data_IF_744426059928
#
_entry.id   IF_744426059928
#
_cell.length_a   1.000
_cell.length_b   1.000
_cell.length_c   1.000
_cell.angle_alpha   90.00
_cell.angle_beta   90.00
_cell.angle_gamma   90.00
#
_symmetry.space_group_name_H-M   'P 1'
#
loop_
_entity.id
_entity.type
_entity.pdbx_description
1 polymer ?
#
# COMPACT_ATOMS: atom_id res chain seq x y z
N UNK A 1 -5.81 -25.44 -48.89
CA UNK A 1 -6.45 -23.99 -48.93
C UNK A 1 -7.49 -24.11 -47.52
N UNK A 2 -7.35 -24.19 -46.10
CA UNK A 2 -7.02 -22.69 -45.61
C UNK A 2 -6.16 -23.14 -44.26
N UNK A 3 -5.29 -22.07 -44.55
CA UNK A 3 -3.98 -22.00 -43.43
C UNK A 3 -4.91 -20.93 -42.41
N UNK A 4 -4.90 -20.91 -40.50
CA UNK A 4 -5.33 -20.51 -40.07
C UNK A 4 -4.33 -20.42 -38.83
N UNK A 5 -3.17 -20.23 -38.76
CA UNK A 5 -2.27 -19.23 -37.35
C UNK A 5 -3.49 -19.32 -36.47
N UNK A 6 -3.30 -19.49 -35.62
CA UNK A 6 -3.36 -19.72 -34.17
C UNK A 6 -2.87 -18.03 -33.56
N UNK A 7 -2.32 -17.05 -34.16
CA UNK A 7 -1.06 -16.36 -33.24
C UNK A 7 -1.89 -16.29 -31.89
N UNK A 8 -1.01 -17.08 -31.22
CA UNK A 8 -0.69 -16.74 -29.67
C UNK A 8 0.09 -15.57 -29.73
N UNK A 9 -1.08 -14.37 -29.61
CA UNK A 9 -0.53 -13.20 -28.70
C UNK A 9 0.11 -13.47 -27.24
N UNK A 10 1.59 -14.12 -27.72
CA UNK A 10 2.24 -13.85 -26.50
C UNK A 10 2.62 -12.76 -25.54
N UNK A 11 1.63 -12.29 -25.39
CA UNK A 11 1.58 -10.94 -24.44
C UNK A 11 2.89 -10.35 -23.64
N UNK A 12 3.70 -10.39 -24.63
CA UNK A 12 4.96 -9.85 -23.60
C UNK A 12 4.61 -9.47 -21.85
N UNK A 13 5.38 -9.33 -20.55
CA UNK A 13 4.89 -8.87 -19.55
C UNK A 13 5.03 -7.44 -20.09
N UNK A 14 4.22 -6.41 -20.34
CA UNK A 14 4.49 -5.05 -20.39
C UNK A 14 5.01 -4.63 -19.19
N UNK A 15 5.98 -3.73 -18.90
CA UNK A 15 6.97 -3.40 -18.12
C UNK A 15 5.90 -2.07 -17.72
N UNK A 16 6.00 -1.58 -15.79
CA UNK A 16 5.35 -0.52 -15.79
C UNK A 16 6.30 0.72 -15.86
N UNK A 17 5.44 1.69 -16.45
CA UNK A 17 6.05 3.14 -16.81
C UNK A 17 5.84 3.94 -15.94
N UNK A 18 5.75 5.43 -15.96
CA UNK A 18 5.93 6.80 -15.16
C UNK A 18 3.86 6.71 -14.94
N UNK A 19 3.29 6.83 -15.93
CA UNK A 19 1.35 6.70 -16.19
C UNK A 19 1.25 5.28 -14.82
N UNK A 20 1.60 4.24 -15.31
CA UNK A 20 1.35 3.49 -14.18
C UNK A 20 1.56 3.49 -13.10
N UNK A 21 2.70 3.73 -12.76
CA UNK A 21 2.76 4.26 -11.30
C UNK A 21 1.85 5.36 -10.96
N UNK A 22 1.80 6.54 -11.19
CA UNK A 22 0.82 7.34 -10.84
C UNK A 22 -0.70 6.71 -10.66
N UNK A 23 -1.16 6.23 -11.57
CA UNK A 23 -2.54 5.30 -11.43
C UNK A 23 -2.98 4.46 -9.91
N UNK A 24 -1.48 3.22 -10.49
CA UNK A 24 -1.26 2.47 -9.08
C UNK A 24 -1.39 3.43 -7.33
N UNK A 25 -0.39 4.69 -7.52
CA UNK A 25 -0.88 5.35 -6.41
C UNK A 25 -2.16 6.25 -6.55
N UNK A 26 -2.97 6.76 -7.31
CA UNK A 26 -3.83 7.21 -6.85
C UNK A 26 -5.04 6.02 -6.25
N UNK A 27 -5.02 5.11 -7.07
CA UNK A 27 -5.86 3.72 -6.36
C UNK A 27 -5.35 2.90 -5.18
N UNK A 28 -3.98 3.42 -4.88
CA UNK A 28 -3.57 3.08 -3.50
C UNK A 28 -4.01 3.83 -2.34
N UNK A 29 -4.11 5.09 -2.86
CA UNK A 29 -4.54 6.23 -1.90
C UNK A 29 -5.87 6.37 -1.29
N UNK A 30 -6.68 5.52 -2.12
CA UNK A 30 -8.19 5.52 -2.12
C UNK A 30 -8.49 4.55 -1.32
N UNK A 31 -8.01 3.43 -2.07
CA UNK A 31 -8.03 1.68 -1.19
C UNK A 31 -7.55 1.68 0.23
N UNK A 32 -6.75 2.65 0.05
CA UNK A 32 -5.47 2.76 1.77
C UNK A 32 -5.42 1.15 2.25
N UNK A 33 -4.81 -0.15 1.73
CA UNK A 33 -4.36 -1.15 2.00
C UNK A 33 -3.68 -1.32 3.67
N UNK A 34 -2.96 -0.15 4.27
CA UNK A 34 -1.94 0.08 5.13
C UNK A 34 -2.95 0.39 6.56
N UNK A 35 -4.04 0.38 5.88
CA UNK A 35 -5.19 0.76 7.23
C UNK A 35 -5.90 -0.53 7.99
N UNK A 36 -5.92 -1.49 7.13
CA UNK A 36 -6.53 -2.71 7.39
C UNK A 36 -5.56 -3.81 8.23
N UNK A 37 -6.48 -4.37 8.93
CA UNK A 37 -5.45 -5.36 9.55
C UNK A 37 -4.57 -6.10 9.12
N UNK A 38 -3.43 -6.52 8.94
CA UNK A 38 -2.64 -7.26 8.79
C UNK A 38 -2.99 -8.23 7.95
N UNK A 39 -3.67 -8.98 8.71
CA UNK A 39 -4.36 -10.22 7.57
C UNK A 39 -5.18 -10.28 6.46
N UNK A 40 -5.41 -8.77 6.40
CA UNK A 40 -6.63 -8.47 5.09
C UNK A 40 -5.64 -7.28 4.21
N UNK A 41 -4.38 -7.59 4.46
CA UNK A 41 -3.79 -6.36 3.37
C UNK A 41 -3.49 -6.66 1.80
N UNK A 42 -3.77 -8.59 1.59
CA UNK A 42 -3.73 -8.78 0.57
C UNK A 42 -5.24 -8.87 -1.02
N UNK A 43 -5.97 -8.44 0.52
CA UNK A 43 -7.70 -8.56 -0.16
C UNK A 43 -7.45 -7.10 -0.37
N UNK A 44 -7.44 -6.41 -0.07
CA UNK A 44 -7.22 -4.74 -0.03
C UNK A 44 -6.51 -4.74 -1.52
N UNK A 45 -5.07 -5.27 -1.81
CA UNK A 45 -4.52 -5.41 -2.55
C UNK A 45 -5.07 -5.95 -3.96
N UNK A 46 -5.79 -6.85 -3.61
CA UNK A 46 -6.49 -7.30 -5.14
C UNK A 46 -7.93 -6.42 -5.02
N UNK A 47 -8.24 -5.66 -4.17
CA UNK A 47 -9.15 -4.68 -4.58
C UNK A 47 -8.88 -3.48 -5.56
N UNK A 48 -7.30 -3.09 -5.03
CA UNK A 48 -7.14 -2.24 -5.84
C UNK A 48 -6.68 -2.93 -7.37
N UNK A 49 -6.28 -4.17 -7.54
CA UNK A 49 -5.84 -4.92 -8.84
C UNK A 49 -7.05 -4.99 -9.70
N UNK A 50 -8.50 -5.25 -9.01
CA UNK A 50 -9.89 -5.17 -9.86
C UNK A 50 -10.48 -4.22 -10.28
N UNK A 51 -9.76 -2.58 -9.56
CA UNK A 51 -10.39 -1.32 -9.84
C UNK A 51 -9.02 -0.54 -11.06
N UNK A 52 -8.28 -1.28 -10.56
CA UNK A 52 -7.30 -0.75 -11.81
C UNK A 52 -7.66 -1.67 -13.20
N UNK A 53 -8.07 -2.94 -13.17
CA UNK A 53 -7.91 -3.56 -14.25
C UNK A 53 -9.44 -3.34 -14.80
N UNK A 54 -10.70 -2.64 -14.58
CA UNK A 54 -11.37 -1.91 -14.54
C UNK A 54 -11.10 -0.22 -15.72
N UNK A 55 -10.19 0.02 -15.53
CA UNK A 55 -9.21 1.51 -15.37
C UNK A 55 -9.14 1.24 -17.38
N UNK A 56 -9.82 1.95 -18.03
CA UNK A 56 -9.11 1.64 -19.71
C UNK A 56 -7.72 2.48 -19.55
N UNK A 57 -7.28 3.66 -18.59
CA UNK A 57 -6.19 4.12 -18.85
C UNK A 57 -4.91 2.99 -18.42
N UNK A 58 -5.31 1.96 -17.18
CA UNK A 58 -4.28 1.28 -16.59
C UNK A 58 -4.30 -0.35 -17.81
N UNK A 59 -3.21 -0.12 -18.65
CA UNK A 59 -3.35 -1.14 -20.21
C UNK A 59 -2.49 -2.11 -19.55
N UNK A 60 -2.04 -2.54 -18.16
CA UNK A 60 -1.15 -3.52 -18.30
C UNK A 60 -2.36 -4.54 -17.46
N UNK A 61 -1.81 -5.60 -17.61
CA UNK A 61 -2.45 -6.91 -16.85
C UNK A 61 -1.72 -7.35 -15.54
N UNK A 62 -1.70 -6.88 -14.42
CA UNK A 62 -0.88 -7.29 -13.04
C UNK A 62 -1.65 -8.25 -12.09
N UNK A 63 -1.50 -9.10 -11.38
CA UNK A 63 -1.84 -9.37 -9.95
C UNK A 63 -1.69 -8.37 -8.79
N UNK A 64 -2.11 -8.69 -7.99
CA UNK A 64 -2.50 -7.86 -6.99
C UNK A 64 -0.93 -7.95 -5.74
N UNK A 65 -0.31 -9.28 -6.09
CA UNK A 65 1.12 -8.92 -5.67
C UNK A 65 1.95 -8.27 -6.23
N UNK A 66 1.96 -8.49 -7.78
CA UNK A 66 2.73 -7.97 -8.34
C UNK A 66 2.58 -6.30 -8.18
N UNK A 67 1.40 -5.68 -8.14
CA UNK A 67 1.34 -4.25 -8.04
C UNK A 67 1.53 -3.82 -6.43
N UNK A 68 1.61 -4.97 -5.52
CA UNK A 68 2.10 -4.47 -3.78
C UNK A 68 3.69 -4.51 -4.26
N UNK A 69 4.24 -5.08 -4.59
CA UNK A 69 5.82 -5.25 -4.66
C UNK A 69 6.13 -3.91 -5.68
N UNK A 70 5.29 -3.80 -6.57
CA UNK A 70 5.37 -2.17 -7.04
C UNK A 70 5.27 -1.25 -6.41
N UNK A 71 4.33 -0.75 -5.66
CA UNK A 71 4.36 -0.04 -4.58
C UNK A 71 5.31 0.49 -3.54
N UNK A 72 5.91 -0.70 -3.12
CA UNK A 72 6.88 -1.10 -2.17
C UNK A 72 7.67 -0.52 -2.63
N UNK A 73 8.33 -1.16 -3.93
CA UNK A 73 9.39 -0.62 -4.48
C UNK A 73 9.54 0.70 -4.74
N UNK A 74 8.68 1.54 -5.52
CA UNK A 74 8.73 3.21 -5.57
C UNK A 74 8.79 3.67 -4.35
N UNK A 75 8.09 3.16 -3.55
CA UNK A 75 7.74 4.02 -2.45
C UNK A 75 9.02 4.28 -1.43
N UNK A 76 10.08 2.53 -1.30
CA UNK A 76 11.05 2.59 -0.84
C UNK A 76 12.17 3.67 -1.21
N UNK A 77 12.42 3.45 -2.68
CA UNK A 77 13.67 4.23 -3.52
C UNK A 77 12.86 6.11 -3.04
N UNK A 78 11.84 6.65 -3.30
CA UNK A 78 11.39 7.66 -2.77
C UNK A 78 12.07 8.04 -1.44
N UNK A 79 11.84 7.33 -0.49
CA UNK A 79 12.52 7.14 1.21
C UNK A 79 13.99 7.35 0.89
N UNK A 80 14.57 6.69 0.28
CA UNK A 80 16.08 6.64 -0.28
C UNK A 80 16.49 8.01 -0.47
N UNK A 81 15.74 8.28 -1.14
CA UNK A 81 16.10 9.79 -2.00
C UNK A 81 16.18 9.51 -3.34
N UNK A 82 16.51 8.50 -3.51
CA UNK A 82 16.45 7.70 -4.95
C UNK A 82 15.78 8.30 -6.11
N UNK A 83 15.47 9.35 -6.42
CA UNK A 83 14.63 9.52 -7.49
C UNK A 83 14.98 9.47 -8.73
N UNK A 84 15.75 8.59 -9.38
CA UNK A 84 16.69 8.57 -10.14
C UNK A 84 16.06 7.06 -11.33
N UNK A 85 14.98 6.78 -10.57
CA UNK A 85 14.29 5.43 -11.54
C UNK A 85 12.80 6.38 -12.45
N UNK A 86 13.05 5.89 -13.56
CA UNK A 86 12.63 6.04 -14.48
C UNK A 86 12.20 7.56 -15.77
N UNK A 87 13.42 8.44 -15.32
CA UNK A 87 13.23 9.61 -16.50
C UNK A 87 12.98 9.56 -18.11
N UNK A 88 13.64 7.99 -18.18
CA UNK A 88 13.52 7.40 -19.50
C UNK A 88 12.05 7.25 -20.54
N UNK A 89 11.04 7.29 -19.89
CA UNK A 89 9.63 7.12 -20.57
C UNK A 89 8.77 7.35 -19.46
N UNK A 90 8.51 8.84 -19.37
CA UNK A 90 7.86 9.87 -18.82
C UNK A 90 7.73 11.29 -19.31
N UNK A 91 7.04 12.10 -18.91
CA UNK A 91 6.80 13.47 -19.29
C UNK A 91 7.37 13.90 -17.84
N UNK A 92 7.89 15.47 -18.03
CA UNK A 92 8.13 16.06 -16.85
C UNK A 92 6.95 16.38 -15.83
N UNK A 93 5.60 16.53 -16.51
CA UNK A 93 4.22 16.76 -15.72
C UNK A 93 4.20 15.36 -15.12
N UNK A 94 4.27 14.52 -16.06
CA UNK A 94 4.31 13.34 -15.15
C UNK A 94 5.22 12.17 -13.83
N UNK A 95 6.26 12.85 -13.81
CA UNK A 95 7.37 13.17 -12.62
C UNK A 95 6.36 13.83 -11.79
N UNK A 96 6.25 15.33 -11.48
CA UNK A 96 6.25 15.47 -11.00
C UNK A 96 5.12 15.69 -10.31
N UNK A 97 3.89 14.59 -10.78
CA UNK A 97 2.55 14.20 -10.63
C UNK A 97 2.92 13.04 -9.47
N UNK A 98 3.85 12.32 -10.12
CA UNK A 98 4.23 11.08 -9.08
C UNK A 98 4.95 11.97 -7.89
N UNK A 99 5.91 12.57 -7.63
CA UNK A 99 6.60 12.74 -6.58
C UNK A 99 5.56 13.53 -5.71
N UNK A 100 4.87 13.93 -6.48
CA UNK A 100 3.78 15.24 -5.50
C UNK A 100 2.67 13.36 -4.61
N UNK A 101 2.32 12.71 -5.36
CA UNK A 101 1.54 11.51 -5.23
C UNK A 101 2.28 10.79 -4.15
N UNK A 102 3.77 10.45 -4.30
CA UNK A 102 4.53 9.91 -3.12
C UNK A 102 5.06 10.71 -1.71
N UNK A 103 4.57 11.77 -2.35
CA UNK A 103 4.63 12.79 -0.81
C UNK A 103 3.75 12.51 0.29
N UNK A 104 2.65 13.05 -0.56
CA UNK A 104 0.76 12.87 0.38
C UNK A 104 0.94 11.41 0.55
N UNK A 105 1.01 10.57 -0.35
CA UNK A 105 1.23 8.92 0.35
C UNK A 105 1.66 8.80 1.45
N UNK A 106 3.03 9.06 1.65
CA UNK A 106 4.13 9.04 2.34
C UNK A 106 3.36 9.64 4.37
N UNK A 107 2.72 11.32 4.00
CA UNK A 107 2.29 11.47 4.77
C UNK A 107 0.94 10.91 5.40
N UNK A 108 -0.05 10.51 4.17
CA UNK A 108 -1.13 9.76 5.04
C UNK A 108 -0.54 8.32 5.67
N UNK A 109 0.04 7.70 5.49
CA UNK A 109 0.63 6.37 5.95
C UNK A 109 1.37 6.66 7.32
N UNK A 110 2.01 7.69 7.54
CA UNK A 110 2.96 8.29 8.58
C UNK A 110 1.63 8.76 9.80
N UNK A 111 0.48 9.34 9.62
CA UNK A 111 -0.41 9.89 10.16
C UNK A 111 -1.12 8.83 10.40
N UNK A 112 -1.66 7.67 9.73
CA UNK A 112 -1.99 6.74 9.96
C UNK A 112 -1.03 5.31 11.36
N UNK A 113 0.43 5.90 11.23
CA UNK A 113 0.98 4.93 12.13
C UNK A 113 0.45 5.92 13.20
N UNK A 114 1.15 6.99 13.83
CA UNK A 114 0.78 7.60 14.85
C UNK A 114 -0.60 7.73 15.16
N UNK A 115 -1.58 7.85 14.53
CA UNK A 115 -2.92 7.22 15.09
C UNK A 115 -3.02 6.09 15.71
N UNK A 116 -2.46 4.75 15.30
CA UNK A 116 -2.51 3.67 15.40
C UNK A 116 -1.31 3.24 16.67
N UNK A 117 -0.60 3.80 17.20
CA UNK A 117 0.35 3.82 18.01
C UNK A 117 -0.64 4.75 19.17
N UNK A 118 -1.19 5.94 19.09
CA UNK A 118 -2.13 6.54 20.48
C UNK A 118 -2.60 5.72 20.81
N UNK A 119 -4.07 5.25 19.82
CA UNK A 119 -4.41 3.99 20.22
C UNK A 119 -4.23 2.85 21.01
N UNK A 120 -2.89 2.05 20.58
CA UNK A 120 -1.99 1.51 21.35
C UNK A 120 -1.74 1.77 22.69
N UNK A 121 -1.08 3.03 22.48
CA UNK A 121 -0.53 3.22 23.80
C UNK A 121 -2.13 3.44 24.89
N UNK A 122 -2.91 4.17 24.62
CA UNK A 122 -4.11 4.32 25.31
C UNK A 122 -4.81 2.75 26.26
N UNK A 123 -4.65 1.59 24.85
CA UNK A 123 -5.31 0.26 25.16
C UNK A 123 -4.62 -0.30 26.30
N UNK A 124 -3.07 -0.25 26.53
CA UNK A 124 -1.95 -0.93 27.35
C UNK A 124 -2.49 -0.01 28.43
N UNK A 125 -1.98 1.10 28.49
CA UNK A 125 -2.34 1.47 29.84
C UNK A 125 -3.58 1.37 30.50
N UNK A 126 -4.84 1.07 29.56
CA UNK A 126 -5.91 0.38 30.50
C UNK A 126 -5.58 -0.79 30.70
N UNK A 127 -4.86 -1.49 30.02
CA UNK A 127 -4.77 -3.27 30.97
C UNK A 127 -3.98 -2.87 31.68
N UNK A 128 -3.02 -2.52 31.25
CA UNK A 128 -1.87 -2.38 33.17
C UNK A 128 -2.59 -1.96 34.45
N UNK A 129 -3.47 -0.81 34.17
CA UNK A 129 -4.62 -0.31 35.55
C UNK A 129 -5.19 -1.14 35.72
N UNK A 130 -5.95 -1.88 34.89
CA UNK A 130 -6.84 -3.24 35.36
C UNK A 130 -5.61 -4.23 36.09
N UNK A 131 -5.18 -4.48 35.75
CA UNK A 131 -3.71 -5.63 36.00
C UNK A 131 -3.28 -5.25 37.08
N UNK A 132 -3.10 -3.75 37.37
CA UNK A 132 -2.52 -3.04 38.84
C UNK A 132 -3.42 -2.72 39.91
N UNK A 133 -4.45 -2.99 39.52
CA UNK A 133 -5.56 -2.78 40.21
C UNK A 133 -6.49 -4.27 40.86
N UNK A 134 -6.16 -5.70 40.21
CA UNK A 134 -6.10 -6.21 40.72
C UNK A 134 -5.17 -7.11 41.18
N UNK A 135 -3.56 -6.91 40.95
CA UNK A 135 -3.04 -7.52 42.23
C UNK A 135 -3.09 -6.60 43.36
N UNK A 136 -2.94 -5.51 43.60
CA UNK A 136 -3.66 -4.74 45.25
C UNK A 136 -4.55 -5.46 45.60
N UNK A 137 -6.09 -5.74 45.44
CA UNK A 137 -6.86 -6.54 45.73
C UNK A 137 -7.05 -7.86 46.17
N UNK A 138 -5.62 -8.55 45.47
CA UNK A 138 -5.76 -9.64 45.54
C UNK A 138 -4.55 -10.00 46.63
N UNK A 139 -3.65 -8.76 47.20
CA UNK A 139 -2.63 -8.28 48.40
C UNK A 139 -3.73 -8.00 49.47
N UNK A 140 -4.59 -7.13 49.51
CA UNK A 140 -5.61 -6.57 50.72
C UNK A 140 -6.31 -8.24 51.16
N UNK A 141 -6.68 -8.70 50.27
CA UNK A 141 -7.90 -9.71 51.23
C UNK A 141 -6.50 -11.05 51.38
N UNK A 142 -5.50 -11.13 51.05
CA UNK A 142 -4.56 -12.12 51.90
C UNK A 142 -3.87 -11.39 53.56
N UNK A 143 -4.04 -10.27 53.80
CA UNK A 143 -3.73 -9.33 54.81
C UNK A 143 -4.62 -9.26 55.88
N UNK A 144 -5.49 -10.32 55.49
CA UNK A 144 -6.50 -10.36 56.94
C UNK A 144 -6.14 -11.77 58.12
#
# INVERSE_FOLDING_TARGET
MHDTLVGEDQATASKFSCDHDIQLLKQVSLTRPWEVDHGNVMLACEEVAIQLGRSPSFKINKKASALKTRFETIMNKFKAGEASSKRKSGTVEEYEEREQLLTDMRSLMRDHEESSDARRDVKKRKAEGIESSGVLMRRMAIAE
#
